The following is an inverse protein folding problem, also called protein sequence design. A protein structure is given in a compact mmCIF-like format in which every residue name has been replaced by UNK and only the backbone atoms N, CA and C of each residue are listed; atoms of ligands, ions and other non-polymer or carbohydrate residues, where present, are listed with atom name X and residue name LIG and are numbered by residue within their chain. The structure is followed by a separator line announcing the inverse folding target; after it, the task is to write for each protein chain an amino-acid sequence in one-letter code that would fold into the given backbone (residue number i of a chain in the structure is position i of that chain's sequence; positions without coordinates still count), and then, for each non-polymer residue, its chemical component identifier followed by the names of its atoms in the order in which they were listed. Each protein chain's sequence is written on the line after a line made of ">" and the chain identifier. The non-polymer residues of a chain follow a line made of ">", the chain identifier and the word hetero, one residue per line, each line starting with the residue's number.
data_IF_504192869258
#
_entry.id   IF_504192869258
#
_cell.length_a   1.000
_cell.length_b   1.000
_cell.length_c   1.000
_cell.angle_alpha   90.00
_cell.angle_beta   90.00
_cell.angle_gamma   90.00
#
_symmetry.space_group_name_H-M   'P 1'
#
loop_
_entity.id
_entity.type
_entity.pdbx_description
1 polymer ?
#
# COMPACT_ATOMS: atom_id res chain seq x y z
N UNK A 1 9.60 -6.85 -14.26
CA UNK A 1 8.27 -6.97 -14.05
C UNK A 1 7.58 -7.00 -12.55
N UNK A 2 6.72 -6.22 -12.70
CA UNK A 2 5.86 -5.81 -11.17
C UNK A 2 5.15 -7.34 -10.80
N UNK A 3 4.87 -7.42 -9.70
CA UNK A 3 4.06 -8.57 -9.02
C UNK A 3 2.82 -7.41 -8.45
N UNK A 4 1.45 -7.57 -8.66
CA UNK A 4 0.36 -6.88 -8.42
C UNK A 4 -0.49 -7.83 -7.75
N UNK A 5 -0.73 -7.81 -6.32
CA UNK A 5 -1.58 -8.62 -5.54
C UNK A 5 -2.66 -7.47 -5.24
N UNK A 6 -4.07 -8.23 -5.65
CA UNK A 6 -5.20 -7.91 -5.30
C UNK A 6 -5.90 -8.89 -4.50
N UNK A 7 -5.92 -7.86 -3.07
CA UNK A 7 -6.73 -8.46 -2.21
C UNK A 7 -8.10 -7.71 -1.99
N UNK A 8 -9.26 -8.83 -2.45
CA UNK A 8 -10.48 -8.00 -2.96
C UNK A 8 -11.39 -8.93 -1.66
N UNK A 9 -12.39 -8.38 -1.65
CA UNK A 9 -13.53 -8.37 -0.63
C UNK A 9 -13.55 -8.34 0.64
N UNK A 10 -12.68 -7.24 1.01
CA UNK A 10 -11.99 -7.14 2.34
C UNK A 10 -13.36 -6.69 3.15
N UNK A 11 -13.66 -6.98 4.33
CA UNK A 11 -14.61 -6.39 5.10
C UNK A 11 -14.06 -5.14 6.02
N UNK A 12 -12.54 -4.96 6.39
CA UNK A 12 -12.20 -4.07 6.86
C UNK A 12 -11.01 -3.70 6.48
N UNK A 13 -10.82 -2.84 5.29
CA UNK A 13 -9.87 -1.97 4.78
C UNK A 13 -8.18 -1.78 5.82
N UNK A 14 -8.61 -0.95 6.70
CA UNK A 14 -7.75 -0.37 7.35
C UNK A 14 -7.26 -1.26 8.45
N UNK A 15 -8.11 -2.31 9.35
CA UNK A 15 -7.52 -3.29 9.98
C UNK A 15 -6.65 -4.37 9.47
N UNK A 16 -7.39 -4.72 8.00
CA UNK A 16 -6.84 -5.43 6.86
C UNK A 16 -5.07 -4.65 6.39
N UNK A 17 -4.93 -3.74 6.08
CA UNK A 17 -3.75 -3.01 5.81
C UNK A 17 -2.94 -2.96 6.82
N UNK A 18 -3.64 -2.67 8.74
CA UNK A 18 -2.35 -2.92 9.25
C UNK A 18 -1.31 -4.57 9.48
N UNK A 19 -2.61 -5.23 9.76
CA UNK A 19 -2.20 -6.60 9.51
C UNK A 19 -0.94 -6.90 8.71
N UNK A 20 -1.44 -6.60 7.54
CA UNK A 20 -0.84 -6.48 5.71
C UNK A 20 0.77 -5.75 5.83
N UNK A 21 0.37 -5.10 6.59
CA UNK A 21 1.62 -3.97 6.89
C UNK A 21 2.71 -4.84 7.98
N UNK A 22 2.30 -5.37 8.99
CA UNK A 22 2.82 -6.05 10.41
C UNK A 22 3.15 -7.09 9.59
N UNK A 23 3.07 -8.02 8.75
CA UNK A 23 3.38 -9.16 8.07
C UNK A 23 4.43 -8.66 7.43
N UNK A 24 4.36 -7.65 6.50
CA UNK A 24 5.59 -7.53 5.71
C UNK A 24 6.62 -7.06 6.45
N UNK A 25 6.64 -6.31 7.31
CA UNK A 25 7.30 -6.11 8.52
C UNK A 25 8.34 -7.08 9.10
N UNK A 26 7.62 -8.06 9.20
CA UNK A 26 7.80 -9.35 10.37
C UNK A 26 8.76 -9.88 9.14
N UNK A 27 8.35 -10.52 8.06
CA UNK A 27 8.99 -10.77 7.23
C UNK A 27 10.74 -10.60 6.57
N UNK A 28 11.16 -9.53 7.26
CA UNK A 28 12.25 -9.25 6.58
C UNK A 28 13.17 -10.18 7.54
N UNK A 29 14.24 -10.80 6.59
CA UNK A 29 14.97 -11.88 7.26
C UNK A 29 16.36 -10.79 8.28
N UNK A 30 16.66 -11.51 9.04
CA UNK A 30 17.59 -11.19 10.06
C UNK A 30 18.68 -11.10 8.91
N UNK A 31 19.31 -9.81 9.77
CA UNK A 31 20.82 -8.95 8.75
C UNK A 31 20.06 -8.21 7.63
N UNK A 32 18.92 -8.47 7.00
CA UNK A 32 18.83 -7.27 5.89
C UNK A 32 17.85 -6.28 6.50
N UNK A 33 17.94 -5.69 5.29
CA UNK A 33 17.33 -3.60 5.84
C UNK A 33 15.82 -4.30 5.57
N UNK A 34 14.99 -3.63 6.27
CA UNK A 34 13.45 -3.46 6.64
C UNK A 34 13.35 -3.20 5.36
N UNK A 35 11.99 -3.55 4.78
CA UNK A 35 11.17 -3.12 3.29
C UNK A 35 10.38 -2.10 3.75
N UNK A 36 10.61 -0.66 2.93
CA UNK A 36 10.19 0.36 2.59
C UNK A 36 8.53 0.17 1.84
N UNK A 37 7.87 0.50 2.60
CA UNK A 37 6.11 0.48 2.48
C UNK A 37 6.00 2.19 2.39
N UNK A 38 5.43 2.20 0.85
CA UNK A 38 4.61 3.72 0.81
C UNK A 38 2.58 3.28 0.31
N UNK A 39 2.07 3.98 1.44
CA UNK A 39 0.44 3.43 1.72
C UNK A 39 -0.07 4.27 1.15
N UNK A 40 -0.70 4.75 0.29
CA UNK A 40 -1.58 5.51 -0.86
C UNK A 40 -3.09 5.32 -0.55
N UNK A 41 -3.83 6.34 0.42
CA UNK A 41 -4.86 6.28 -0.15
C UNK A 41 -5.84 7.85 0.67
N UNK A 42 -6.95 8.01 1.00
CA UNK A 42 -7.85 9.08 0.86
C UNK A 42 -7.04 9.52 2.24
N UNK A 43 -7.40 10.99 2.34
CA UNK A 43 -6.62 11.36 3.75
C UNK A 43 -7.85 11.27 5.18
N UNK A 44 -8.67 10.89 4.91
CA UNK A 44 -9.05 10.49 5.85
C UNK A 44 -9.00 9.38 6.36
N UNK A 45 -9.01 8.32 5.44
CA UNK A 45 -8.53 6.60 5.77
C UNK A 45 -7.12 6.54 6.22
N UNK A 46 -5.95 7.58 6.14
CA UNK A 46 -4.73 7.67 6.30
C UNK A 46 -4.75 8.36 7.78
N UNK A 47 -5.55 9.17 7.73
CA UNK A 47 -5.59 9.71 9.82
C UNK A 47 -5.61 8.57 10.37
N UNK A 48 -6.69 8.23 10.16
CA UNK A 48 -7.75 6.63 10.65
C UNK A 48 -6.22 5.53 11.14
N UNK A 49 -6.04 5.62 10.04
CA UNK A 49 -4.73 4.50 9.88
C UNK A 49 -3.49 4.85 10.69
N UNK A 50 -3.05 6.28 10.83
CA UNK A 50 -1.99 6.59 11.74
C UNK A 50 -2.15 6.20 13.05
N UNK A 51 -3.34 6.65 13.21
CA UNK A 51 -4.03 6.10 14.85
C UNK A 51 -3.84 4.88 14.74
N UNK A 52 -4.57 3.77 14.15
CA UNK A 52 -4.09 2.91 14.09
C UNK A 52 -3.38 2.15 13.64
N UNK A 53 -2.12 1.95 13.53
CA UNK A 53 -1.07 1.78 13.46
C UNK A 53 -0.01 1.98 14.23
N UNK A 54 -0.54 3.09 15.32
CA UNK A 54 1.02 3.22 16.93
C UNK A 54 -0.49 2.02 17.94
N UNK A 55 -1.80 1.27 17.55
CA UNK A 55 -2.26 0.55 18.51
C UNK A 55 -2.65 -0.41 18.06
N UNK A 56 -2.54 -1.06 17.01
CA UNK A 56 -2.85 -2.52 16.30
C UNK A 56 -2.00 -3.64 17.08
N UNK A 57 -0.96 -2.89 17.50
CA UNK A 57 -0.35 -4.60 18.46
C UNK A 57 0.72 -3.64 19.57
N UNK A 58 -0.11 -4.06 20.32
CA UNK A 58 1.37 -3.41 21.84
C UNK A 58 2.39 -4.33 21.61
N UNK A 59 2.82 -5.18 20.86
CA UNK A 59 4.11 -5.84 21.19
C UNK A 59 4.94 -5.53 20.05
N UNK A 60 4.35 -5.05 18.74
CA UNK A 60 5.22 -4.11 17.96
C UNK A 60 5.04 -3.01 17.49
N UNK A 61 6.55 -2.48 17.61
CA UNK A 61 5.96 -1.07 17.30
C UNK A 61 6.46 -1.01 15.54
N UNK A 62 5.90 -0.11 14.94
CA UNK A 62 5.70 0.13 13.25
C UNK A 62 6.27 1.09 13.10
N UNK A 63 7.09 1.60 12.83
CA UNK A 63 7.44 3.86 12.79
C UNK A 63 6.58 3.81 10.95
N UNK A 64 5.70 4.63 11.33
CA UNK A 64 5.38 5.51 10.27
C UNK A 64 5.20 7.00 10.71
N UNK A 65 4.51 7.62 9.25
CA UNK A 65 5.04 8.88 9.09
C UNK A 65 4.26 9.21 8.24
N UNK A 66 3.22 10.34 8.36
CA UNK A 66 2.88 11.33 6.64
C UNK A 66 4.30 11.63 5.72
N UNK A 67 4.33 11.59 4.62
CA UNK A 67 5.09 12.37 3.63
C UNK A 67 5.74 13.47 3.80
N UNK A 68 4.67 14.32 4.35
CA UNK A 68 4.91 15.69 4.73
C UNK A 68 6.04 15.58 5.76
N UNK A 69 6.41 14.53 6.79
CA UNK A 69 6.91 14.64 7.74
C UNK A 69 8.37 15.39 7.60
N UNK A 70 9.44 15.64 8.24
CA UNK A 70 10.91 15.60 7.85
C UNK A 70 11.45 14.37 8.48
N UNK A 71 10.84 13.55 9.37
CA UNK A 71 11.19 12.11 9.42
C UNK A 71 11.04 10.78 7.82
N UNK A 72 10.35 11.45 7.11
CA UNK A 72 9.75 10.53 5.80
C UNK A 72 11.19 9.47 5.17
N UNK A 73 11.99 10.73 5.06
CA UNK A 73 13.17 9.57 4.42
C UNK A 73 14.12 8.40 5.25
N UNK A 74 13.97 8.81 6.62
CA UNK A 74 14.33 7.81 7.16
C UNK A 74 13.41 6.66 8.35
N UNK A 75 12.11 6.86 7.73
CA UNK A 75 10.49 6.00 7.91
C UNK A 75 10.35 5.35 7.18
N UNK A 76 10.75 3.67 7.63
CA UNK A 76 10.05 2.66 6.16
C UNK A 76 8.47 2.98 5.87
N UNK A 77 7.69 3.43 6.42
CA UNK A 77 6.48 3.02 6.35
C UNK A 77 5.82 4.91 6.50
N UNK A 78 5.32 5.25 4.94
CA UNK A 78 4.84 6.41 4.90
C UNK A 78 3.99 6.23 3.87
N UNK A 79 2.77 7.33 4.97
CA UNK A 79 1.55 7.69 4.43
C UNK A 79 1.40 8.43 3.37
N UNK A 80 0.76 9.04 2.26
CA UNK A 80 0.68 9.71 0.99
C UNK A 80 -0.38 9.45 0.60
N UNK A 81 -1.09 10.95 0.11
CA UNK A 81 -2.44 10.86 -0.62
C UNK A 81 -2.45 10.41 -2.27
N UNK A 82 -1.28 10.69 -2.39
CA UNK A 82 -0.81 10.26 -4.04
C UNK A 82 0.10 9.66 -4.29
N UNK A 83 -0.05 8.63 -6.02
CA UNK A 83 0.73 7.54 -6.42
C UNK A 83 2.16 8.89 -6.63
N UNK A 84 1.91 9.75 -7.26
CA UNK A 84 3.54 10.60 -7.53
C UNK A 84 3.63 12.03 -6.90
N UNK A 85 4.04 12.32 -6.32
CA UNK A 85 4.27 13.99 -5.62
C UNK A 85 5.54 14.34 -5.77
N UNK A 86 6.21 15.69 -6.00
CA UNK A 86 7.50 16.03 -5.86
C UNK A 86 8.10 15.32 -4.35
N UNK A 87 7.26 15.15 -2.98
CA UNK A 87 7.83 14.82 -2.02
C UNK A 87 8.18 13.04 -2.48
N UNK A 88 6.98 12.56 -2.99
CA UNK A 88 7.69 11.13 -2.84
C UNK A 88 8.97 11.14 -3.75
N UNK A 89 8.87 11.43 -4.71
CA UNK A 89 9.99 11.68 -5.90
C UNK A 89 11.37 11.76 -5.22
N UNK A 90 11.43 12.06 -4.22
CA UNK A 90 12.51 12.33 -3.31
C UNK A 90 12.86 12.06 -2.31
N UNK A 91 11.76 10.46 -2.01
CA UNK A 91 11.98 9.62 -1.00
C UNK A 91 12.74 8.41 -1.71
N UNK A 92 13.47 7.52 -0.68
CA UNK A 92 14.32 6.55 -1.33
C UNK A 92 13.35 5.00 -1.47
N UNK A 93 11.79 5.56 -0.59
CA UNK A 93 11.06 4.20 -0.64
C UNK A 93 11.11 3.58 -2.28
N UNK A 94 11.17 2.27 -2.70
CA UNK A 94 11.02 1.73 -3.73
C UNK A 94 10.64 0.27 -3.82
N UNK A 95 10.15 -0.29 -2.65
CA UNK A 95 10.00 -1.69 -2.22
C UNK A 95 8.63 -2.39 -2.52
N UNK A 96 7.74 -1.71 -1.82
CA UNK A 96 6.01 -2.04 -1.69
C UNK A 96 5.55 -0.65 -1.51
N UNK A 97 4.57 -0.78 -2.46
CA UNK A 97 3.59 0.55 -2.32
C UNK A 97 1.82 -0.66 -1.86
N UNK A 98 0.82 -0.37 -0.96
CA UNK A 98 0.18 -0.52 -1.22
C UNK A 98 -1.17 0.49 -0.52
N UNK A 99 -2.43 0.17 -1.94
CA UNK A 99 -3.12 1.19 -2.04
C UNK A 99 -4.51 1.02 -1.84
N UNK A 100 -5.10 1.86 -0.72
CA UNK A 100 -5.65 1.64 -0.02
C UNK A 100 -6.95 2.43 -0.79
N UNK A 101 -7.10 3.49 -1.76
CA UNK A 101 -7.86 4.39 -2.39
C UNK A 101 -8.63 4.00 -3.25
N UNK A 102 -9.28 4.80 -4.22
CA UNK A 102 -9.99 4.66 -5.17
C UNK A 102 -9.59 5.47 -6.51
N UNK A 103 -7.97 5.79 -6.58
CA UNK A 103 -7.79 6.95 -7.47
C UNK A 103 -6.79 5.64 -8.42
N UNK A 104 -6.82 6.32 -9.90
CA UNK A 104 -6.38 5.91 -10.76
C UNK A 104 -5.07 6.47 -10.88
N UNK A 105 -3.95 5.63 -10.79
CA UNK A 105 -2.82 6.20 -11.31
C UNK A 105 -2.48 6.93 -12.17
N UNK A 106 -1.93 8.25 -12.48
CA UNK A 106 -2.23 8.64 -14.21
C UNK A 106 -1.09 8.07 -14.49
N UNK A 107 0.20 7.36 -14.42
CA UNK A 107 1.41 6.98 -15.02
C UNK A 107 1.69 5.43 -14.36
N UNK A 108 0.60 4.78 -14.95
CA UNK A 108 0.84 3.17 -14.21
C UNK A 108 2.21 2.72 -14.40
N UNK A 109 2.55 2.87 -15.73
CA UNK A 109 3.71 3.02 -15.85
C UNK A 109 5.08 3.25 -14.95
N UNK A 110 5.35 4.71 -14.97
CA UNK A 110 6.09 5.06 -13.88
C UNK A 110 5.93 4.13 -12.64
N UNK A 111 4.64 3.90 -11.97
CA UNK A 111 4.06 3.52 -10.64
C UNK A 111 5.51 2.32 -10.42
N UNK A 112 4.79 1.18 -11.80
CA UNK A 112 5.32 0.07 -11.63
C UNK A 112 6.60 -0.57 -11.91
N UNK A 113 7.36 0.43 -12.76
CA UNK A 113 8.39 0.59 -12.51
C UNK A 113 9.48 0.79 -11.38
N UNK A 114 8.38 1.55 -10.58
CA UNK A 114 8.83 2.18 -9.13
C UNK A 114 8.90 1.11 -7.86
N UNK A 115 7.87 0.96 -8.14
CA UNK A 115 7.60 -0.77 -7.28
C UNK A 115 7.82 -1.51 -7.69
N UNK A 116 8.81 -2.86 -7.17
CA UNK A 116 8.43 -4.19 -7.77
C UNK A 116 7.01 -4.74 -7.21
N UNK A 117 6.89 -4.59 -6.31
CA UNK A 117 5.38 -4.92 -5.47
C UNK A 117 4.39 -4.05 -4.94
N UNK A 118 3.20 -4.06 -5.90
CA UNK A 118 2.26 -3.15 -5.55
C UNK A 118 0.92 -4.20 -4.76
N UNK A 119 0.72 -4.24 -3.54
CA UNK A 119 -0.54 -4.10 -3.27
C UNK A 119 -1.86 -3.68 -3.06
N UNK A 120 -3.16 -3.90 -3.90
CA UNK A 120 -4.38 -3.17 -3.98
C UNK A 120 -5.22 -3.70 -2.85
N UNK A 121 -5.81 -3.44 -2.07
CA UNK A 121 -6.96 -3.71 -1.30
C UNK A 121 -8.13 -3.06 -1.66
N UNK A 122 -9.12 -4.20 -1.68
CA UNK A 122 -10.49 -3.93 -2.29
C UNK A 122 -11.43 -4.42 -1.52
N UNK A 123 -12.47 -3.53 -0.80
CA UNK A 123 -13.40 -3.45 -0.13
C UNK A 123 -14.74 -4.42 -0.68
N UNK A 124 -15.55 -4.59 -0.07
CA UNK A 124 -16.71 -5.60 -0.81
C UNK A 124 -18.13 -4.23 -1.13
N UNK A 125 -17.05 -2.49 -0.55
CA UNK A 125 -17.59 -1.87 -1.32
C UNK A 125 -17.80 -1.65 -2.90
N UNK A 126 -19.18 -1.72 -3.85
CA UNK A 126 -19.45 -2.06 -5.03
C UNK A 126 -18.43 -0.57 -5.58
N UNK A 127 -18.16 0.94 -5.10
CA UNK A 127 -17.60 2.04 -5.83
C UNK A 127 -16.22 1.56 -6.24
N UNK A 128 -15.82 1.10 -4.72
CA UNK A 128 -14.04 0.70 -4.71
C UNK A 128 -13.86 -0.70 -5.10
N UNK A 129 -14.86 -1.72 -5.72
CA UNK A 129 -14.90 -3.18 -6.47
C UNK A 129 -14.76 -2.12 -7.61
N UNK A 130 -15.90 -1.93 -8.21
CA UNK A 130 -15.69 -0.91 -9.98
C UNK A 130 -14.45 0.04 -10.13
N UNK A 131 -13.59 1.23 -8.88
CA UNK A 131 -12.73 1.33 -9.25
C UNK A 131 -11.37 0.18 -9.35
N UNK A 132 -11.53 -0.77 -8.48
CA UNK A 132 -10.14 -1.54 -8.75
C UNK A 132 -10.22 -2.44 -9.78
N UNK A 133 -11.38 -2.75 -10.25
CA UNK A 133 -11.00 -3.38 -11.74
C UNK A 133 -10.68 -2.69 -12.84
N UNK A 134 -10.78 -1.35 -13.08
CA UNK A 134 -10.08 -0.15 -14.10
C UNK A 134 -8.68 -0.19 -13.76
N UNK A 135 -8.42 -0.75 -12.19
CA UNK A 135 -6.92 -0.17 -12.21
C UNK A 135 -6.27 -1.58 -12.42
N UNK A 136 -7.19 -2.71 -12.34
CA UNK A 136 -6.44 -4.24 -12.65
C UNK A 136 -6.45 -4.20 -14.25
N UNK A 137 -7.62 -3.80 -15.18
CA UNK A 137 -7.23 -3.80 -16.67
C UNK A 137 -6.76 -2.79 -16.97
N UNK A 138 -5.73 -1.88 -15.93
CA UNK A 138 -4.46 -1.28 -16.34
C UNK A 138 -3.28 -2.11 -16.14
N UNK A 139 -3.09 -2.46 -15.04
CA UNK A 139 -2.13 -3.67 -14.79
C UNK A 139 -1.67 -4.42 -15.79
N UNK A 140 -2.95 -5.05 -16.23
CA UNK A 140 -3.09 -6.59 -16.96
C UNK A 140 -1.91 -6.09 -18.75
N UNK A 141 -2.99 -4.83 -19.16
CA UNK A 141 -2.76 -4.59 -19.87
C UNK A 141 -1.40 -4.10 -20.63
N UNK A 142 -0.51 -3.79 -19.34
CA UNK A 142 0.88 -3.69 -19.22
C UNK A 142 1.67 -4.89 -18.95
N UNK A 143 1.08 -5.94 -18.70
CA UNK A 143 1.91 -7.05 -18.93
C UNK A 143 2.51 -7.83 -17.63
N UNK A 144 1.46 -7.17 -16.55
CA UNK A 144 2.38 -7.42 -15.41
C UNK A 144 1.80 -8.92 -14.28
N UNK A 145 2.40 -9.50 -13.58
CA UNK A 145 2.01 -10.70 -12.88
C UNK A 145 0.36 -10.00 -11.78
N UNK A 146 -0.22 -10.41 -12.12
CA UNK A 146 -1.16 -10.21 -11.33
C UNK A 146 -1.45 -11.47 -10.61
N UNK A 147 -2.27 -11.60 -9.55
CA UNK A 147 -2.70 -12.48 -8.50
C UNK A 147 -3.61 -12.00 -7.65
N UNK A 148 -5.04 -12.57 -7.26
CA UNK A 148 -6.11 -11.91 -6.51
C UNK A 148 -6.54 -12.85 -5.51
N UNK A 149 -6.39 -12.62 -4.39
CA UNK A 149 -6.75 -12.81 -3.13
C UNK A 149 -7.76 -12.86 -2.56
N UNK A 150 -9.03 -13.28 -2.84
CA UNK A 150 -10.53 -13.71 -1.99
C UNK A 150 -10.86 -14.04 -0.63
N UNK A 151 -10.60 -12.65 0.08
CA UNK A 151 -11.45 -12.55 1.50
C UNK A 151 -12.83 -12.99 2.00
N UNK A 152 -13.61 -13.36 1.03
CA UNK A 152 -14.61 -13.28 1.09
C UNK A 152 -15.02 -14.07 1.86
N UNK A 153 -13.84 -15.52 1.93
CA UNK A 153 -14.23 -16.79 2.91
C UNK A 153 -13.31 -17.20 4.06
N UNK A 154 -12.36 -16.24 4.58
CA UNK A 154 -11.88 -15.61 5.65
C UNK A 154 -12.27 -15.58 6.71
#
# INVERSE_FOLDING_TARGET
>A
MARIDFHSNVADKLEYACRLTRKIWSATPEGQPVRNVVMVGEMADLKRLDELLWTFSSADFLPHCFIDDEAATETPIVLTEDFASPALSNLPHADVMIHLGMRMPQDVAALVARFPRIVEVVTVNEAERLAGRERYKAYRDLGHELHNFDQSKS
#
